data_IF_937891329102
#
_entry.id   IF_937891329102
#
_cell.length_a   1.000
_cell.length_b   1.000
_cell.length_c   1.000
_cell.angle_alpha   90.00
_cell.angle_beta   90.00
_cell.angle_gamma   90.00
#
_symmetry.space_group_name_H-M   'P 1'
#
loop_
_entity.id
_entity.type
_entity.pdbx_description
1 polymer ?
#
# COMPACT_ATOMS: atom_id res chain seq x y z
N UNK A 1 23.49 22.60 20.25
CA UNK A 1 22.99 21.26 21.47
C UNK A 1 23.03 19.95 20.36
N UNK A 2 23.73 18.75 21.13
CA UNK A 2 23.60 17.36 20.25
C UNK A 2 22.32 17.00 20.44
N UNK A 3 21.62 16.30 19.00
CA UNK A 3 20.65 15.65 19.21
C UNK A 3 20.98 14.04 20.23
N UNK A 4 19.45 13.59 21.15
CA UNK A 4 19.34 13.01 22.23
C UNK A 4 18.39 11.65 21.78
N UNK A 5 18.84 11.17 22.21
CA UNK A 5 17.39 9.63 21.82
C UNK A 5 17.09 10.01 23.42
N UNK A 6 15.26 10.21 22.88
CA UNK A 6 14.08 10.25 23.96
C UNK A 6 13.84 8.74 24.18
N UNK A 7 13.36 7.71 23.07
CA UNK A 7 12.73 7.02 23.07
C UNK A 7 13.24 6.17 21.49
N UNK A 8 13.21 4.79 22.06
CA UNK A 8 13.86 3.35 21.18
C UNK A 8 12.42 3.44 20.63
N UNK A 9 11.96 2.85 19.16
CA UNK A 9 10.72 2.37 18.81
C UNK A 9 9.39 3.28 18.84
N UNK A 10 9.10 4.41 18.75
CA UNK A 10 8.43 5.58 19.67
C UNK A 10 6.99 4.94 19.19
N UNK A 11 6.57 4.16 18.53
CA UNK A 11 4.82 4.16 18.86
C UNK A 11 4.37 2.38 18.19
N UNK A 12 3.48 1.82 18.76
CA UNK A 12 3.05 1.10 18.26
C UNK A 12 1.68 1.67 18.07
N UNK A 13 1.29 2.87 17.18
CA UNK A 13 -0.10 3.62 17.14
C UNK A 13 -0.72 3.03 15.73
N UNK A 14 -1.82 2.25 15.65
CA UNK A 14 -2.56 2.19 14.60
C UNK A 14 -3.19 3.24 14.73
N UNK A 15 -3.19 4.36 13.34
CA UNK A 15 -4.18 5.06 13.04
C UNK A 15 -5.48 4.50 13.31
N UNK A 16 -6.65 5.05 14.26
CA UNK A 16 -7.95 4.91 13.35
C UNK A 16 -8.19 5.49 11.98
N UNK A 17 -9.01 4.98 11.36
CA UNK A 17 -9.28 5.89 10.09
C UNK A 17 -9.65 7.22 9.73
N UNK A 18 -8.87 8.10 9.46
CA UNK A 18 -9.38 9.49 9.55
C UNK A 18 -11.10 9.44 8.51
N UNK A 19 -11.74 10.01 9.19
CA UNK A 19 -13.42 10.35 8.40
C UNK A 19 -13.48 10.15 6.87
N UNK A 20 -14.14 9.44 6.53
CA UNK A 20 -14.33 9.50 5.24
C UNK A 20 -15.16 10.92 4.75
N UNK A 21 -14.41 11.39 3.63
CA UNK A 21 -14.46 11.93 2.81
C UNK A 21 -16.14 12.65 2.61
N UNK A 22 -17.04 13.20 2.80
CA UNK A 22 -18.78 12.68 2.17
C UNK A 22 -18.45 12.43 0.56
N UNK A 23 -19.27 11.71 0.16
CA UNK A 23 -19.25 10.84 -0.94
C UNK A 23 -19.58 11.31 -1.84
N UNK A 24 -19.14 12.47 -2.78
CA UNK A 24 -19.15 13.29 -4.25
C UNK A 24 -20.16 12.30 -4.96
N UNK A 25 -20.94 12.88 -5.54
CA UNK A 25 -22.13 12.39 -6.18
C UNK A 25 -21.84 11.11 -6.95
N UNK A 26 -22.66 10.39 -7.12
CA UNK A 26 -22.24 8.77 -7.66
C UNK A 26 -22.52 9.01 -9.10
N UNK A 27 -21.00 8.79 -9.82
CA UNK A 27 -21.51 8.60 -11.15
C UNK A 27 -20.97 6.82 -11.59
N UNK A 28 -21.60 6.28 -12.45
CA UNK A 28 -21.66 5.31 -13.15
C UNK A 28 -21.01 5.51 -14.44
N UNK A 29 -20.16 4.80 -14.62
CA UNK A 29 -19.36 4.42 -15.71
C UNK A 29 -19.68 3.34 -16.86
N UNK A 30 -20.34 2.21 -16.34
CA UNK A 30 -21.03 1.31 -16.75
C UNK A 30 -22.45 1.09 -16.36
N UNK A 31 -23.68 0.69 -17.22
CA UNK A 31 -24.91 0.68 -17.24
C UNK A 31 -25.36 -0.81 -18.02
N UNK A 32 -26.34 -1.49 -17.70
CA UNK A 32 -27.03 -1.75 -16.63
C UNK A 32 -25.95 -1.94 -15.20
N UNK A 33 -26.64 -1.36 -13.89
CA UNK A 33 -25.64 -1.28 -12.66
C UNK A 33 -26.10 -2.97 -12.03
N UNK A 34 -25.80 -4.02 -12.95
CA UNK A 34 -25.70 -5.44 -12.68
C UNK A 34 -24.46 -6.63 -12.42
N UNK A 35 -24.52 -7.24 -12.37
CA UNK A 35 -23.00 -7.72 -11.57
C UNK A 35 -22.54 -8.64 -12.93
N UNK A 36 -21.10 -8.29 -12.82
CA UNK A 36 -20.24 -8.73 -14.40
C UNK A 36 -19.47 -10.26 -13.85
N UNK A 37 -19.03 -10.93 -15.13
CA UNK A 37 -18.66 -11.48 -14.82
C UNK A 37 -18.00 -11.82 -16.06
N UNK A 38 -16.61 -12.37 -16.03
CA UNK A 38 -15.55 -12.19 -17.37
C UNK A 38 -14.03 -12.96 -16.65
N UNK A 39 -13.10 -12.45 -16.63
CA UNK A 39 -11.52 -13.12 -16.84
C UNK A 39 -11.02 -14.22 -17.38
N UNK A 40 -11.74 -14.07 -18.65
CA UNK A 40 -10.79 -14.76 -19.45
C UNK A 40 -9.35 -14.41 -20.05
N UNK A 41 -9.31 -13.52 -19.94
CA UNK A 41 -8.05 -12.99 -20.70
C UNK A 41 -6.72 -13.16 -19.99
N UNK A 42 -6.04 -13.19 -20.43
CA UNK A 42 -4.86 -13.44 -20.08
C UNK A 42 -3.66 -12.00 -19.49
N UNK A 43 -3.36 -12.28 -19.14
CA UNK A 43 -3.10 -10.92 -17.67
C UNK A 43 -1.69 -10.17 -18.84
N UNK A 44 -1.36 -8.91 -19.07
CA UNK A 44 0.09 -8.37 -19.81
C UNK A 44 1.17 -9.20 -18.65
N UNK A 45 2.17 -9.95 -19.42
CA UNK A 45 3.34 -9.63 -19.02
C UNK A 45 4.85 -8.68 -19.09
N UNK A 46 5.39 -8.49 -18.58
CA UNK A 46 5.30 -8.36 -16.81
C UNK A 46 4.48 -8.13 -16.22
N UNK A 47 3.96 -8.80 -15.42
CA UNK A 47 2.79 -8.46 -13.70
C UNK A 47 3.88 -8.20 -12.80
N UNK A 48 3.78 -6.95 -12.57
CA UNK A 48 4.36 -6.18 -11.37
C UNK A 48 3.57 -5.57 -10.39
N UNK A 49 4.21 -5.94 -8.77
CA UNK A 49 3.85 -5.57 -7.48
C UNK A 49 4.67 -5.01 -6.76
N UNK A 50 4.48 -3.59 -6.59
CA UNK A 50 4.97 -2.39 -5.72
C UNK A 50 4.27 -2.19 -4.30
N UNK A 51 5.60 -2.91 -3.44
CA UNK A 51 5.35 -2.66 -2.05
C UNK A 51 6.18 -1.95 -1.41
N UNK A 52 6.17 -1.33 -0.09
CA UNK A 52 7.11 -0.51 0.82
C UNK A 52 7.12 -0.68 2.18
N UNK A 53 7.76 -0.66 2.94
CA UNK A 53 7.71 -0.86 4.36
C UNK A 53 8.45 0.37 5.27
N UNK A 54 8.28 0.42 6.18
CA UNK A 54 8.65 1.33 6.83
C UNK A 54 8.85 1.07 8.55
N UNK A 55 9.54 1.44 9.11
CA UNK A 55 9.93 1.12 10.69
C UNK A 55 10.60 2.73 11.39
N UNK A 56 9.67 3.25 12.27
CA UNK A 56 9.93 4.01 13.10
C UNK A 56 11.51 3.39 14.35
N UNK A 57 12.52 3.69 14.32
CA UNK A 57 13.63 3.28 14.77
C UNK A 57 13.87 4.11 15.76
N UNK A 58 13.49 5.73 16.25
CA UNK A 58 13.98 6.55 17.55
C UNK A 58 13.05 7.67 17.54
N UNK A 59 12.66 7.90 18.31
CA UNK A 59 12.17 9.53 18.49
C UNK A 59 13.53 10.04 19.66
N UNK A 60 14.03 11.16 18.64
CA UNK A 60 15.10 11.89 19.42
C UNK A 60 14.86 13.46 19.71
N UNK A 61 15.74 14.26 20.37
CA UNK A 61 15.48 15.41 20.49
C UNK A 61 16.63 16.61 20.46
N UNK A 62 16.65 17.63 20.25
CA UNK A 62 17.68 18.47 20.44
C UNK A 62 16.89 19.91 20.76
N UNK A 63 17.01 20.35 22.09
CA UNK A 63 16.55 21.33 22.94
C UNK A 63 15.11 21.15 22.59
N UNK A 64 13.88 22.37 22.21
CA UNK A 64 12.39 21.55 22.12
C UNK A 64 12.38 21.25 20.94
N UNK A 65 13.36 20.63 20.10
CA UNK A 65 13.03 20.14 18.26
C UNK A 65 12.75 18.33 18.61
N UNK A 66 12.19 17.92 17.89
CA UNK A 66 11.78 16.31 17.99
C UNK A 66 12.46 16.03 16.73
N UNK A 67 12.15 14.89 16.36
CA UNK A 67 13.03 14.28 15.39
C UNK A 67 12.58 12.65 14.84
N UNK A 68 11.79 12.35 14.37
CA UNK A 68 11.81 10.84 14.09
C UNK A 68 12.60 10.16 13.53
N UNK A 69 13.67 9.29 13.52
CA UNK A 69 14.19 8.24 13.02
C UNK A 69 13.82 7.34 12.30
N UNK A 70 13.57 6.48 11.39
CA UNK A 70 13.11 5.63 10.46
C UNK A 70 13.83 5.20 9.78
N UNK A 71 13.29 3.90 8.92
CA UNK A 71 13.99 3.34 7.57
C UNK A 71 12.86 2.89 6.94
N UNK A 72 12.81 2.92 5.63
CA UNK A 72 11.79 2.96 5.29
C UNK A 72 12.62 1.71 3.75
N UNK A 73 11.57 1.49 3.08
CA UNK A 73 12.15 0.50 1.76
C UNK A 73 10.88 -0.06 1.42
N UNK A 74 11.43 -0.09 -0.34
CA UNK A 74 10.60 -0.57 -1.20
C UNK A 74 11.29 -1.67 -2.47
N UNK A 75 10.37 -1.96 -2.94
CA UNK A 75 10.90 -2.72 -4.50
C UNK A 75 9.95 -3.50 -5.05
N UNK A 76 9.59 -4.09 -5.94
CA UNK A 76 8.97 -4.85 -6.87
C UNK A 76 9.28 -6.63 -7.09
N UNK A 77 8.01 -6.86 -7.22
CA UNK A 77 7.98 -8.71 -7.60
C UNK A 77 7.66 -8.32 -8.96
N UNK A 78 8.19 -9.15 -10.03
CA UNK A 78 8.09 -9.08 -11.68
C UNK A 78 7.62 -10.71 -11.73
N UNK A 79 6.57 -10.96 -12.11
CA UNK A 79 5.67 -12.18 -12.56
C UNK A 79 5.67 -12.09 -14.02
N UNK A 80 6.65 -13.14 -14.98
CA UNK A 80 6.84 -13.33 -16.40
C UNK A 80 6.98 -14.44 -16.32
N UNK A 81 5.94 -15.46 -17.33
CA UNK A 81 6.12 -16.55 -17.74
C UNK A 81 6.40 -17.48 -16.52
N UNK A 82 5.17 -17.20 -15.75
CA UNK A 82 5.33 -18.34 -13.97
C UNK A 82 6.95 -17.60 -13.40
N UNK A 83 7.64 -17.57 -13.98
CA UNK A 83 8.51 -16.63 -12.57
C UNK A 83 8.75 -16.05 -11.97
N UNK A 84 9.31 -15.80 -10.78
CA UNK A 84 9.09 -14.68 -9.67
C UNK A 84 10.66 -14.00 -9.96
N UNK A 85 10.57 -12.19 -10.16
CA UNK A 85 11.91 -11.88 -9.61
C UNK A 85 11.92 -10.97 -8.99
N UNK A 86 12.62 -10.32 -7.97
CA UNK A 86 12.40 -9.19 -7.21
C UNK A 86 13.32 -8.04 -7.50
N UNK A 87 12.88 -7.01 -8.21
CA UNK A 87 13.50 -6.07 -8.60
C UNK A 87 13.28 -4.79 -7.63
N UNK A 88 14.53 -3.66 -7.97
CA UNK A 88 14.31 -2.19 -7.53
C UNK A 88 14.59 -2.16 -5.82
N UNK A 89 14.80 -3.37 -5.38
CA UNK A 89 15.00 -3.45 -3.97
C UNK A 89 15.92 -2.23 -3.48
N UNK A 90 15.07 -0.96 -2.48
CA UNK A 90 15.77 0.29 -1.98
C UNK A 90 15.24 0.33 -0.34
N UNK A 91 16.38 0.47 0.36
CA UNK A 91 16.27 0.98 1.45
C UNK A 91 17.03 2.18 2.13
N UNK A 92 15.93 2.93 2.85
CA UNK A 92 17.00 4.12 3.30
C UNK A 92 16.57 4.06 4.77
N UNK A 93 17.35 5.25 5.14
CA UNK A 93 16.99 5.31 6.46
C UNK A 93 16.97 7.35 6.37
N UNK A 94 16.21 7.66 6.88
CA UNK A 94 15.26 8.98 7.14
C UNK A 94 15.25 9.91 8.64
N UNK A 95 15.61 10.86 8.79
CA UNK A 95 15.19 11.31 10.26
C UNK A 95 14.57 12.53 9.33
N UNK A 96 12.91 12.36 9.93
CA UNK A 96 12.13 13.58 9.55
C UNK A 96 11.75 14.27 10.91
N UNK A 97 11.97 15.72 10.52
CA UNK A 97 12.24 16.65 11.23
C UNK A 97 13.68 17.39 11.29
N UNK A 98 14.58 16.46 10.71
CA UNK A 98 16.22 16.96 10.61
C UNK A 98 16.38 17.37 9.41
N UNK A 99 17.45 18.84 9.95
CA UNK A 99 17.73 19.94 8.78
C UNK A 99 19.10 19.53 8.20
N UNK A 100 19.96 18.54 8.79
CA UNK A 100 21.03 17.89 8.27
C UNK A 100 20.98 15.88 8.35
N UNK A 101 21.70 15.90 7.50
CA UNK A 101 21.91 13.77 8.40
C UNK A 101 22.52 13.96 9.43
N UNK A 102 21.85 12.65 10.21
CA UNK A 102 22.60 12.30 11.43
C UNK A 102 23.68 10.71 11.46
N UNK A 103 24.43 10.79 11.89
CA UNK A 103 24.96 9.82 12.05
C UNK A 103 24.73 9.53 13.48
N UNK A 104 24.26 8.11 13.91
CA UNK A 104 24.33 6.58 14.62
C UNK A 104 25.61 5.81 14.82
N UNK A 105 27.10 5.86 15.02
CA UNK A 105 27.80 4.96 14.55
C UNK A 105 28.04 4.81 13.05
N UNK A 106 27.18 3.29 12.84
CA UNK A 106 27.53 3.36 11.06
C UNK A 106 26.38 3.62 10.10
N UNK A 107 25.27 4.13 11.11
CA UNK A 107 23.58 4.30 10.68
C UNK A 107 24.12 5.72 10.44
N UNK A 108 23.57 6.05 9.29
CA UNK A 108 22.80 7.55 8.34
C UNK A 108 21.62 7.56 8.32
N UNK A 109 21.08 8.69 8.78
CA UNK A 109 19.22 9.07 8.66
C UNK A 109 19.71 10.52 7.74
N UNK A 110 18.99 10.70 6.57
CA UNK A 110 19.24 11.63 5.76
C UNK A 110 17.80 12.15 6.38
N UNK A 111 17.88 13.76 5.74
CA UNK A 111 16.75 14.38 6.39
C UNK A 111 15.88 14.69 5.50
N UNK A 112 14.58 14.20 5.84
CA UNK A 112 12.83 14.44 5.43
C UNK A 112 11.97 15.28 5.93
N UNK A 113 11.19 15.80 5.40
CA UNK A 113 9.97 16.78 5.98
C UNK A 113 9.06 16.26 6.70
N UNK A 114 9.05 17.02 7.62
CA UNK A 114 7.41 16.56 8.18
C UNK A 114 6.73 17.01 7.62
N UNK A 115 5.26 16.17 7.87
CA UNK A 115 3.96 16.74 7.14
C UNK A 115 2.79 16.83 8.44
N UNK A 116 3.05 18.14 8.71
CA UNK A 116 2.40 18.93 9.90
C UNK A 116 3.07 19.14 11.55
N UNK A 117 2.42 18.89 12.64
CA UNK A 117 3.13 18.94 13.52
C UNK A 117 3.04 17.96 14.54
N UNK A 118 3.73 17.92 15.43
CA UNK A 118 3.94 17.10 16.72
C UNK A 118 4.48 16.13 16.17
N UNK A 119 4.07 14.49 16.47
CA UNK A 119 4.74 13.15 16.40
C UNK A 119 4.09 12.51 15.09
N UNK A 120 2.46 13.04 15.01
CA UNK A 120 1.65 12.62 13.46
C UNK A 120 2.26 13.05 12.32
N UNK A 121 2.98 14.66 12.58
CA UNK A 121 3.89 15.24 11.33
C UNK A 121 4.63 14.32 11.13
N UNK A 122 5.36 14.23 11.86
CA UNK A 122 6.80 13.05 11.82
C UNK A 122 6.16 11.76 11.22
N UNK A 123 5.36 10.84 11.71
CA UNK A 123 4.96 9.44 11.30
C UNK A 123 4.28 9.85 9.54
N UNK A 124 3.82 11.12 9.50
CA UNK A 124 3.16 11.48 7.77
C UNK A 124 4.34 11.50 7.15
N UNK A 125 5.14 12.36 7.46
CA UNK A 125 6.83 12.30 6.52
C UNK A 125 7.62 11.16 6.74
N UNK A 126 7.16 9.84 7.35
CA UNK A 126 8.11 8.76 7.28
C UNK A 126 7.44 8.14 6.27
N UNK A 127 6.00 8.17 6.74
CA UNK A 127 5.13 7.08 5.36
C UNK A 127 5.19 8.07 3.82
N UNK A 128 5.09 9.15 4.03
CA UNK A 128 5.75 10.41 2.72
C UNK A 128 7.02 9.49 1.94
N UNK A 129 8.09 9.32 2.91
CA UNK A 129 9.34 8.75 2.44
C UNK A 129 9.27 7.45 1.92
N UNK A 130 8.38 6.78 2.52
CA UNK A 130 8.52 5.28 1.93
C UNK A 130 7.34 5.65 0.50
N UNK A 131 6.23 6.65 0.71
CA UNK A 131 5.50 6.27 -0.43
C UNK A 131 6.43 7.26 -2.02
N UNK A 132 7.17 7.66 -1.40
CA UNK A 132 8.30 8.42 -2.14
C UNK A 132 9.32 7.47 -2.75
N UNK A 133 9.37 6.47 -2.29
CA UNK A 133 10.33 5.30 -2.48
C UNK A 133 9.73 4.48 -3.50
N UNK A 134 8.47 4.07 -3.28
CA UNK A 134 7.33 3.11 -4.10
C UNK A 134 7.43 3.76 -5.47
N UNK A 135 7.21 4.91 -5.40
CA UNK A 135 6.90 5.88 -6.62
C UNK A 135 8.51 6.00 -7.37
N UNK A 136 9.64 5.84 -6.88
CA UNK A 136 11.08 5.54 -7.87
C UNK A 136 11.14 4.36 -8.13
N UNK A 137 10.39 3.28 -7.83
CA UNK A 137 10.33 2.20 -7.88
C UNK A 137 9.39 1.57 -9.34
N UNK A 138 8.41 2.19 -8.99
CA UNK A 138 7.36 2.13 -10.12
C UNK A 138 7.87 2.77 -11.42
N UNK A 139 8.45 3.58 -11.05
CA UNK A 139 9.12 4.66 -12.37
C UNK A 139 9.75 3.87 -13.63
N UNK A 140 10.35 2.78 -12.81
CA UNK A 140 11.20 2.18 -13.82
C UNK A 140 10.61 0.83 -14.33
N UNK A 141 9.09 0.45 -14.09
CA UNK A 141 8.63 -0.47 -14.18
C UNK A 141 7.48 -0.19 -15.44
N UNK A 142 7.89 0.67 -16.80
CA UNK A 142 6.74 0.85 -17.74
C UNK A 142 5.86 -0.25 -18.66
N UNK A 143 6.76 -1.70 -18.99
CA UNK A 143 5.96 -2.79 -19.77
C UNK A 143 4.87 -2.93 -18.61
N UNK A 144 3.87 -3.78 -19.38
CA UNK A 144 3.40 -5.04 -19.01
C UNK A 144 2.06 -4.76 -17.89
N UNK A 145 2.00 -4.74 -16.53
CA UNK A 145 1.12 -4.18 -15.95
C UNK A 145 1.25 -4.35 -14.52
N UNK A 146 0.98 -3.11 -13.65
CA UNK A 146 1.82 -2.60 -12.14
C UNK A 146 0.20 -2.81 -11.33
N UNK A 147 0.44 -3.67 -10.29
CA UNK A 147 -0.60 -3.74 -9.34
C UNK A 147 0.27 -3.23 -8.14
N UNK A 148 -0.73 -2.50 -7.27
CA UNK A 148 -0.29 -1.61 -6.09
C UNK A 148 -1.12 -2.09 -5.13
N UNK A 149 -0.78 -2.63 -3.62
CA UNK A 149 -1.43 -2.96 -2.55
C UNK A 149 -2.09 -1.28 -1.72
N UNK A 150 -3.39 -1.32 -2.43
CA UNK A 150 -3.88 -0.32 -1.85
C UNK A 150 -4.52 1.24 -2.89
N UNK A 151 -4.83 2.12 -2.01
CA UNK A 151 -5.02 3.49 -3.15
C UNK A 151 -4.15 3.48 -4.27
N UNK A 152 -4.77 4.47 -5.76
CA UNK A 152 -3.77 4.53 -6.75
C UNK A 152 -3.55 6.20 -6.31
N UNK A 153 -2.21 6.28 -6.27
CA UNK A 153 -1.83 7.77 -6.10
C UNK A 153 -0.84 8.31 -6.63
N UNK A 154 -0.44 7.38 -8.07
CA UNK A 154 0.70 8.14 -8.95
C UNK A 154 -0.22 7.69 -10.56
N UNK A 155 0.17 8.56 -11.12
CA UNK A 155 -0.24 8.14 -12.76
C UNK A 155 1.36 7.68 -13.53
N UNK A 156 1.57 6.89 -14.16
CA UNK A 156 1.88 6.40 -15.31
C UNK A 156 1.54 5.95 -16.36
N UNK A 157 2.36 5.85 -17.34
CA UNK A 157 2.50 5.41 -18.43
C UNK A 157 2.00 3.81 -18.33
N UNK A 158 1.01 3.22 -19.41
CA UNK A 158 0.94 1.77 -19.20
C UNK A 158 -0.09 1.17 -17.93
N UNK A 159 -0.78 0.64 -17.98
CA UNK A 159 -2.04 -0.13 -17.27
C UNK A 159 -1.29 -0.11 -16.16
N UNK A 160 -2.32 -0.15 -14.86
CA UNK A 160 -1.95 0.25 -13.48
C UNK A 160 -3.34 -0.26 -12.60
N UNK A 161 -3.22 -1.18 -11.29
CA UNK A 161 -4.49 -1.14 -10.62
C UNK A 161 -3.86 -1.49 -9.49
N UNK A 162 -4.89 -0.58 -8.55
CA UNK A 162 -4.53 -0.22 -7.30
C UNK A 162 -5.82 -1.58 -6.65
N UNK A 163 -5.27 -2.15 -5.77
CA UNK A 163 -6.15 -2.96 -4.96
C UNK A 163 -6.62 -2.29 -3.56
N UNK A 164 -7.64 -2.27 -3.22
CA UNK A 164 -8.30 -2.09 -1.82
C UNK A 164 -8.74 -2.63 -1.06
N UNK A 165 -8.17 -3.52 0.19
CA UNK A 165 -8.87 -4.50 1.17
C UNK A 165 -9.97 -3.43 1.92
N UNK A 166 -9.80 -2.83 2.57
CA UNK A 166 -10.51 -2.09 3.17
C UNK A 166 -11.57 -0.94 2.93
N UNK A 167 -12.95 -0.85 3.65
CA UNK A 167 -13.96 -0.58 2.58
C UNK A 167 -14.43 0.59 3.79
N UNK A 168 -13.61 1.40 4.36
CA UNK A 168 -14.18 2.69 5.16
C UNK A 168 -14.76 3.83 4.48
N UNK A 169 -14.78 4.16 3.81
CA UNK A 169 -15.90 5.07 2.83
C UNK A 169 -16.25 4.36 1.55
N UNK A 170 -17.99 5.25 1.87
CA UNK A 170 -19.17 4.60 1.20
C UNK A 170 -19.17 5.43 -0.13
N UNK A 171 -18.45 4.88 -1.22
CA UNK A 171 -19.05 5.39 -2.30
C UNK A 171 -20.15 5.28 -2.77
N UNK A 172 -20.55 4.34 -2.80
CA UNK A 172 -22.02 3.84 -3.43
C UNK A 172 -23.21 4.48 -2.86
N UNK A 173 -24.13 4.99 -3.28
CA UNK A 173 -25.69 4.86 -2.61
C UNK A 173 -26.29 3.83 -2.06
N UNK A 174 -27.09 3.95 -1.13
CA UNK A 174 -27.57 2.85 -0.63
C UNK A 174 -28.35 1.68 -1.69
N UNK A 175 -29.19 2.09 -2.58
CA UNK A 175 -29.05 1.35 -3.48
C UNK A 175 -28.67 0.58 -4.52
N UNK A 176 -27.55 1.24 -4.83
CA UNK A 176 -26.18 0.23 -5.34
C UNK A 176 -25.85 -0.20 -4.50
N UNK A 177 -24.86 0.03 -3.35
CA UNK A 177 -24.66 -1.10 -2.35
C UNK A 177 -25.22 -2.15 -2.28
N UNK A 178 -26.71 -2.55 -2.53
CA UNK A 178 -27.34 -3.53 -2.48
C UNK A 178 -26.62 -4.99 -3.35
N UNK A 179 -25.92 -4.45 -4.42
CA UNK A 179 -25.45 -5.31 -5.13
C UNK A 179 -24.09 -6.05 -4.86
N UNK A 180 -23.71 -5.07 -3.75
CA UNK A 180 -22.09 -5.63 -3.28
C UNK A 180 -22.68 -6.94 -2.26
N UNK A 181 -23.64 -7.20 -1.49
CA UNK A 181 -23.95 -8.35 -0.94
C UNK A 181 -24.09 -9.25 -1.75
N UNK A 182 -24.73 -8.99 -2.88
CA UNK A 182 -25.69 -10.13 -3.56
C UNK A 182 -23.92 -10.64 -4.91
N UNK A 183 -23.10 -10.12 -4.70
CA UNK A 183 -22.06 -10.49 -5.68
C UNK A 183 -21.39 -11.90 -5.34
N UNK A 184 -21.69 -12.72 -6.36
CA UNK A 184 -21.42 -14.00 -5.64
C UNK A 184 -19.50 -14.39 -6.03
N UNK A 185 -18.51 -14.97 -5.90
CA UNK A 185 -17.60 -15.30 -5.85
C UNK A 185 -16.91 -14.80 -7.45
N UNK A 186 -16.01 -14.08 -7.90
CA UNK A 186 -15.75 -13.83 -9.64
C UNK A 186 -16.53 -13.21 -9.93
N UNK A 187 -17.60 -13.01 -9.52
CA UNK A 187 -18.22 -10.93 -9.71
C UNK A 187 -17.80 -10.15 -9.59
N UNK A 188 -18.21 -8.69 -10.34
CA UNK A 188 -17.85 -7.49 -10.04
C UNK A 188 -18.96 -6.83 -10.07
N UNK A 189 -19.01 -5.44 -9.42
CA UNK A 189 -19.75 -4.48 -9.87
C UNK A 189 -19.67 -3.65 -11.53
N UNK A 190 -20.59 -3.31 -11.56
CA UNK A 190 -20.30 -2.54 -12.71
C UNK A 190 -19.33 -1.07 -12.67
N UNK A 191 -18.35 -0.79 -13.38
CA UNK A 191 -17.16 0.54 -12.97
C UNK A 191 -17.92 1.66 -12.66
N UNK A 192 -17.20 2.94 -11.57
CA UNK A 192 -17.98 3.83 -10.98
C UNK A 192 -16.86 4.71 -10.98
N UNK A 193 -16.74 6.17 -11.55
CA UNK A 193 -15.89 7.05 -11.21
C UNK A 193 -15.80 7.63 -9.62
N UNK A 194 -14.30 7.97 -9.64
CA UNK A 194 -14.14 8.44 -7.75
C UNK A 194 -13.01 9.73 -8.23
N UNK A 195 -12.99 10.47 -7.57
CA UNK A 195 -12.04 11.63 -7.42
C UNK A 195 -11.27 11.69 -6.32
N UNK A 196 -10.26 11.30 -6.57
CA UNK A 196 -9.00 11.94 -5.36
C UNK A 196 -8.10 12.49 -5.45
N UNK A 197 -7.68 13.63 -4.55
CA UNK A 197 -6.62 14.75 -4.79
C UNK A 197 -6.48 15.42 -5.87
N UNK A 198 -7.23 15.15 -7.04
CA UNK A 198 -6.84 15.87 -8.43
C UNK A 198 -6.50 14.49 -9.47
N UNK A 199 -7.17 12.64 -8.85
CA UNK A 199 -6.90 12.13 -10.04
C UNK A 199 -8.37 11.86 -10.42
N UNK A 200 -8.98 11.52 -11.23
CA UNK A 200 -10.00 10.66 -12.09
C UNK A 200 -9.63 9.13 -11.81
N UNK A 201 -10.43 8.08 -10.91
CA UNK A 201 -9.94 6.92 -11.27
C UNK A 201 -11.81 6.51 -11.62
N UNK A 202 -11.45 5.22 -12.59
CA UNK A 202 -12.30 4.44 -12.39
C UNK A 202 -12.21 3.45 -11.01
N UNK A 203 -13.22 3.09 -10.83
CA UNK A 203 -13.61 1.90 -9.39
C UNK A 203 -14.27 0.84 -9.62
N UNK A 204 -14.20 -0.50 -9.19
CA UNK A 204 -15.26 -1.36 -9.17
C UNK A 204 -14.81 -2.64 -7.86
N UNK A 205 -15.69 -3.29 -7.35
CA UNK A 205 -15.69 -3.87 -6.31
C UNK A 205 -15.39 -5.23 -7.12
N UNK A 206 -14.81 -6.53 -6.29
CA UNK A 206 -14.83 -7.78 -7.00
C UNK A 206 -14.58 -8.63 -5.91
N UNK A 207 -15.35 -9.61 -6.03
CA UNK A 207 -15.42 -10.76 -4.92
C UNK A 207 -14.99 -11.70 -5.22
N UNK A 208 -13.54 -12.13 -4.53
CA UNK A 208 -12.98 -13.26 -4.49
C UNK A 208 -13.23 -14.69 -3.90
N UNK A 209 -13.10 -16.15 -4.42
CA UNK A 209 -13.72 -16.72 -3.87
C UNK A 209 -12.47 -17.08 -2.43
N UNK A 210 -13.29 -16.78 -1.08
CA UNK A 210 -12.63 -17.23 0.24
C UNK A 210 -12.96 -19.11 0.17
N UNK A 211 -12.13 -20.26 0.08
CA UNK A 211 -12.13 -21.04 0.92
C UNK A 211 -12.29 -21.78 2.07
N UNK A 212 -12.38 -22.69 3.06
CA UNK A 212 -13.82 -23.02 2.73
C UNK A 212 -15.34 -22.53 2.66
N UNK A 213 -16.21 -22.90 1.65
CA UNK A 213 -17.43 -22.00 1.49
C UNK A 213 -18.29 -21.70 2.48
N UNK A 214 -19.06 -20.99 3.25
CA UNK A 214 -19.62 -21.03 4.33
C UNK A 214 -20.15 -19.98 4.36
N UNK A 215 -20.73 -19.74 5.57
CA UNK A 215 -21.74 -18.42 6.07
C UNK A 215 -20.52 -17.39 5.76
N UNK A 216 -20.76 -15.56 5.63
CA UNK A 216 -19.70 -15.31 5.86
C UNK A 216 -20.45 -13.77 5.96
N UNK A 217 -19.67 -12.82 6.96
CA UNK A 217 -20.27 -11.48 6.91
C UNK A 217 -20.26 -11.52 5.52
N UNK A 218 -21.54 -10.24 5.34
CA UNK A 218 -21.88 -10.01 3.67
C UNK A 218 -20.39 -9.17 2.81
N UNK A 219 -19.83 -8.21 3.31
CA UNK A 219 -18.61 -7.86 2.83
C UNK A 219 -17.34 -8.90 2.77
N UNK A 220 -17.28 -10.00 2.70
CA UNK A 220 -16.05 -10.85 3.04
C UNK A 220 -15.70 -10.87 1.74
N UNK A 221 -14.46 -10.67 1.58
CA UNK A 221 -13.68 -11.45 -0.01
C UNK A 221 -14.31 -10.61 -0.41
N UNK A 222 -14.41 -8.97 -0.20
CA UNK A 222 -14.82 -8.01 -1.21
C UNK A 222 -13.70 -7.15 -1.25
N UNK A 223 -12.91 -6.67 -2.64
CA UNK A 223 -12.27 -5.90 -3.18
C UNK A 223 -12.66 -4.94 -3.76
N UNK A 224 -12.03 -3.78 -3.31
CA UNK A 224 -11.99 -2.80 -4.17
C UNK A 224 -11.15 -2.13 -5.37
N UNK A 225 -10.94 -2.36 -6.57
CA UNK A 225 -10.45 -2.00 -7.73
C UNK A 225 -10.53 -0.97 -8.37
N UNK A 226 -8.95 -0.11 -8.60
CA UNK A 226 -9.25 1.47 -9.28
C UNK A 226 -7.93 2.04 -9.92
N UNK A 227 -8.20 1.93 -11.57
CA UNK A 227 -7.45 2.56 -12.47
C UNK A 227 -7.48 4.37 -12.39
N UNK A 228 -6.46 4.75 -13.27
CA UNK A 228 -6.79 6.24 -13.72
C UNK A 228 -7.74 6.23 -15.17
N UNK A 229 -9.17 6.84 -14.87
CA UNK A 229 -9.84 6.99 -15.47
C UNK A 229 -9.03 7.26 -17.32
N UNK A 230 -8.56 7.82 -17.38
CA UNK A 230 -7.60 8.06 -18.75
C UNK A 230 -6.93 6.73 -19.27
N UNK A 231 -6.88 6.07 -18.38
CA UNK A 231 -6.74 4.43 -19.38
C UNK A 231 -7.85 3.74 -19.89
N UNK A 232 -7.50 2.13 -20.04
CA UNK A 232 -8.27 1.12 -20.59
C UNK A 232 -8.94 0.62 -19.23
N UNK A 233 -9.98 1.43 -18.71
CA UNK A 233 -10.68 1.07 -17.64
C UNK A 233 -11.09 -0.44 -17.67
N UNK A 234 -11.95 -0.47 -18.73
CA UNK A 234 -13.23 -1.52 -19.09
C UNK A 234 -12.23 -2.97 -18.69
N UNK A 235 -11.24 -2.81 -19.63
CA UNK A 235 -10.68 -3.79 -20.59
C UNK A 235 -9.82 -4.51 -18.62
N UNK A 236 -9.58 -3.71 -18.03
CA UNK A 236 -8.53 -4.05 -16.91
C UNK A 236 -9.73 -4.49 -15.17
N UNK A 237 -10.84 -3.95 -15.79
CA UNK A 237 -11.97 -4.60 -14.77
C UNK A 237 -12.51 -5.89 -15.15
N UNK A 238 -12.34 -5.96 -16.31
CA UNK A 238 -12.44 -7.46 -16.87
C UNK A 238 -11.34 -8.07 -16.94
N UNK A 239 -10.31 -8.40 -16.72
CA UNK A 239 -9.17 -8.66 -16.21
C UNK A 239 -9.05 -9.11 -14.68
N UNK A 240 -9.48 -7.95 -14.35
CA UNK A 240 -9.16 -8.21 -12.74
C UNK A 240 -9.99 -9.88 -12.07
N UNK A 241 -11.08 -9.95 -12.71
CA UNK A 241 -12.16 -10.76 -12.66
C UNK A 241 -10.86 -12.22 -12.37
N UNK A 242 -9.81 -12.29 -13.90
CA UNK A 242 -9.34 -13.56 -13.45
C UNK A 242 -8.26 -13.30 -12.87
N UNK A 243 -7.76 -12.41 -12.71
CA UNK A 243 -6.32 -12.18 -11.85
C UNK A 243 -6.33 -12.26 -10.53
N UNK A 244 -7.57 -11.62 -9.63
CA UNK A 244 -6.71 -11.12 -8.31
C UNK A 244 -7.31 -13.12 -7.99
N UNK A 245 -8.57 -13.76 -8.00
CA UNK A 245 -8.97 -15.01 -7.66
C UNK A 245 -7.65 -16.08 -7.73
N UNK A 246 -6.69 -15.48 -9.30
CA UNK A 246 -5.34 -16.05 -9.05
C UNK A 246 -4.02 -16.15 -8.75
N UNK A 247 -4.18 -15.44 -7.77
CA UNK A 247 -2.97 -14.37 -6.93
C UNK A 247 -3.62 -14.46 -5.53
N UNK A 248 -4.37 -14.41 -5.53
CA UNK A 248 -5.12 -14.58 -3.41
C UNK A 248 -4.67 -15.81 -2.84
N UNK A 249 -4.53 -15.01 -1.64
CA UNK A 249 -3.35 -16.40 -1.17
C UNK A 249 -4.46 -16.80 -0.28
N UNK A 250 -4.12 -18.79 0.17
CA UNK A 250 -5.21 -19.16 0.60
C UNK A 250 -5.29 -19.29 2.31
N UNK A 251 -6.26 -19.70 3.10
CA UNK A 251 -5.93 -18.99 4.16
C UNK A 251 -4.82 -20.34 5.51
N UNK A 252 -4.42 -21.24 4.60
CA UNK A 252 -3.71 -22.08 5.21
C UNK A 252 -2.27 -21.69 5.28
N UNK A 253 -2.31 -20.70 4.06
CA UNK A 253 -0.32 -20.08 3.81
C UNK A 253 -0.55 -18.60 4.61
N UNK A 254 -1.56 -17.77 4.62
CA UNK A 254 -1.62 -16.47 5.27
C UNK A 254 -3.11 -16.68 6.03
N UNK A 255 -2.52 -15.95 7.01
CA UNK A 255 -4.25 -15.33 8.17
C UNK A 255 -4.86 -14.82 7.78
N UNK A 256 -3.83 -13.57 6.45
CA UNK A 256 -4.54 -12.79 6.13
C UNK A 256 -5.38 -13.09 4.88
N UNK A 257 -5.54 -13.99 4.19
CA UNK A 257 -6.39 -14.68 2.84
C UNK A 257 -7.45 -14.38 3.28
N UNK A 258 -8.54 -14.32 1.90
CA UNK A 258 -7.77 -14.22 0.67
C UNK A 258 -7.58 -13.11 0.15
N UNK A 259 -7.25 -11.87 1.04
CA UNK A 259 -7.36 -10.51 0.41
C UNK A 259 -5.88 -10.21 -0.32
N UNK A 260 -4.75 -10.97 0.92
CA UNK A 260 -3.31 -10.68 0.64
C UNK A 260 -2.91 -11.79 -0.71
N UNK A 261 -2.24 -10.55 -1.65
CA UNK A 261 -1.68 -11.67 -2.66
C UNK A 261 -0.37 -12.76 -2.52
N UNK A 262 -0.46 -13.25 -3.09
CA UNK A 262 1.06 -14.22 -3.03
C UNK A 262 2.58 -13.47 -3.19
N UNK A 263 2.37 -12.79 -4.73
CA UNK A 263 4.37 -12.71 -4.69
C UNK A 263 4.67 -10.54 -3.35
N UNK A 264 3.00 -10.38 -3.16
CA UNK A 264 3.38 -9.30 -2.06
C UNK A 264 4.08 -9.83 -0.53
N UNK A 265 3.80 -11.03 -0.43
CA UNK A 265 4.11 -11.55 1.34
C UNK A 265 5.65 -12.14 0.99
N UNK A 266 5.96 -12.27 -0.22
CA UNK A 266 7.60 -13.04 -0.25
C UNK A 266 8.26 -11.32 -0.52
N UNK A 267 7.99 -10.39 -1.10
CA UNK A 267 8.49 -9.25 -0.97
C UNK A 267 8.61 -8.47 0.36
N UNK A 268 7.32 -8.66 1.10
CA UNK A 268 7.65 -8.14 2.28
C UNK A 268 8.50 -8.47 3.23
N UNK A 269 8.82 -9.95 3.18
CA UNK A 269 9.77 -10.84 3.92
C UNK A 269 11.36 -10.08 3.25
N UNK A 270 11.71 -10.03 2.04
CA UNK A 270 12.48 -9.74 2.00
C UNK A 270 12.79 -8.09 1.99
N UNK A 271 11.98 -7.08 2.11
CA UNK A 271 12.11 -6.03 1.98
C UNK A 271 12.27 -5.81 3.55
N UNK A 272 12.27 -6.26 4.76
CA UNK A 272 11.90 -6.38 6.31
C UNK A 272 13.24 -7.08 6.47
N UNK A 273 13.95 -7.98 6.05
CA UNK A 273 15.40 -8.37 5.46
C UNK A 273 16.75 -7.22 5.81
N UNK A 274 16.04 -7.00 4.59
CA UNK A 274 17.45 -5.70 4.24
C UNK A 274 17.17 -4.43 5.04
N UNK A 275 15.97 -4.60 5.61
CA UNK A 275 16.07 -3.47 6.83
C UNK A 275 16.54 -3.72 8.13
N UNK A 276 17.58 -4.76 8.09
CA UNK A 276 18.29 -5.09 9.32
C UNK A 276 17.40 -5.56 11.01
N UNK A 277 17.64 -5.82 11.66
CA UNK A 277 17.40 -6.01 12.77
C UNK A 277 16.90 -5.26 14.04
N UNK A 278 15.62 -4.75 14.45
CA UNK A 278 14.94 -3.87 15.28
C UNK A 278 16.57 -3.98 16.39
N UNK A 279 16.69 -4.61 16.68
CA UNK A 279 17.43 -5.07 17.90
C UNK A 279 18.88 -4.56 17.96
N UNK A 280 19.49 -5.08 17.23
CA UNK A 280 20.55 -4.37 16.17
C UNK A 280 20.66 -2.56 16.16
N UNK A 281 20.05 -2.72 15.27
CA UNK A 281 19.42 -0.61 15.16
C UNK A 281 19.45 -0.13 16.45
N UNK A 282 18.39 -0.55 17.54
CA UNK A 282 18.35 -0.21 18.88
C UNK A 282 19.39 0.15 19.79
N UNK A 283 20.48 -1.44 19.78
CA UNK A 283 21.50 -0.82 20.68
C UNK A 283 22.50 -0.26 19.97
N UNK A 284 22.46 0.22 18.64
CA UNK A 284 23.16 1.23 17.88
C UNK A 284 22.78 2.70 18.29
N UNK A 285 21.78 2.70 18.48
CA UNK A 285 20.80 4.79 18.67
C UNK A 285 21.17 4.70 19.98
N UNK A 286 21.24 3.39 20.95
CA UNK A 286 20.81 3.96 22.28
C UNK A 286 22.66 4.04 22.49
N UNK A 287 23.74 2.98 22.01
CA UNK A 287 25.20 3.46 22.55
C UNK A 287 25.45 4.62 22.11
N UNK A 288 25.36 5.53 20.61
CA UNK A 288 25.45 6.54 19.89
C UNK A 288 24.78 8.13 20.34
N UNK A 289 23.21 8.02 20.88
CA UNK A 289 22.46 8.53 21.08
C UNK A 289 21.83 8.83 22.26
N UNK A 290 22.22 7.89 23.33
CA UNK A 290 21.40 7.75 24.65
C UNK A 290 22.18 8.24 25.43
N UNK A 291 23.25 8.82 25.30
CA UNK A 291 24.30 9.46 25.95
C UNK A 291 24.70 8.47 27.41
N UNK A 292 26.11 8.86 27.47
CA UNK A 292 26.60 7.90 28.78
C UNK A 292 26.39 9.14 30.02
N UNK A 293 25.32 8.70 30.97
CA UNK A 293 25.70 9.70 32.04
C UNK A 293 27.24 8.85 32.69
#
# INVERSE_FOLDING_TARGET
>A
MAWRLLRLEPLGLQEGPASPPEPEAFRPLEEPWEAKRGGKAPWPEPLYFVDGRERAEALVAQGPRLALLGCVAAGAVALTGGRVEVLGLRVRRVGVGLEEALWAGELVYEPAPTLGEGLEGLMAGLRAAREALERKVAEGLSEGLLVVDGPVRLLREGPLLGYIKTHWVRYLPKEREALLEALAPGERTPAFRVHRKGLELASWYVRLPLPPEGLRPPLAGLLRVETPLSGPFLELADLSLGLFPALASHPVKDPRAPQNLLPVGGLERELSRRMGRPEVVGRMLARYLGGAR
#
